data_IF_635792013082
#
_entry.id   IF_635792013082
#
_cell.length_a   1.000
_cell.length_b   1.000
_cell.length_c   1.000
_cell.angle_alpha   90.00
_cell.angle_beta   90.00
_cell.angle_gamma   90.00
#
_symmetry.space_group_name_H-M   'P 1'
#
loop_
_entity.id
_entity.type
_entity.pdbx_description
1 polymer ?
#
# COMPACT_ATOMS: atom_id res chain seq x y z
N UNK A 1 -2.82 -12.64 -1.74
CA UNK A 1 -4.69 -12.44 -1.99
C UNK A 1 -4.71 -12.14 -3.12
N UNK A 2 -5.69 -12.56 -3.62
CA UNK A 2 -6.40 -11.93 -5.01
C UNK A 2 -7.11 -11.38 -4.98
N UNK A 3 -7.96 -11.08 -3.93
CA UNK A 3 -8.53 -9.77 -3.68
C UNK A 3 -8.02 -8.64 -4.23
N UNK A 4 -6.71 -8.17 -3.26
CA UNK A 4 -5.92 -6.84 -3.05
C UNK A 4 -5.27 -6.70 -4.46
N UNK A 5 -5.13 -7.41 -4.96
CA UNK A 5 -4.11 -7.43 -6.49
C UNK A 5 -5.27 -7.32 -7.48
N UNK A 6 -6.04 -7.90 -7.64
CA UNK A 6 -7.31 -7.40 -8.79
C UNK A 6 -8.60 -6.82 -8.64
N UNK A 7 -9.14 -6.23 -7.52
CA UNK A 7 -10.24 -5.60 -6.93
C UNK A 7 -9.75 -4.32 -6.99
N UNK A 8 -8.19 -3.97 -5.89
CA UNK A 8 -8.34 -2.73 -5.45
C UNK A 8 -7.65 -1.69 -6.36
N UNK A 9 -8.22 -0.33 -6.60
CA UNK A 9 -7.69 0.25 -7.49
C UNK A 9 -6.03 0.78 -6.93
N UNK A 10 -5.26 0.79 -7.79
CA UNK A 10 -3.71 1.82 -7.14
C UNK A 10 -3.92 2.99 -6.55
N UNK A 11 -5.39 3.59 -6.49
CA UNK A 11 -4.94 5.13 -6.22
C UNK A 11 -6.15 4.87 -4.22
N UNK A 12 -7.11 3.57 -4.33
CA UNK A 12 -7.26 3.20 -3.10
C UNK A 12 -6.34 2.68 -2.51
N UNK A 13 -5.26 1.73 -2.62
CA UNK A 13 -3.97 1.51 -2.10
C UNK A 13 -3.18 2.69 -1.48
N UNK A 14 -2.77 3.79 -2.20
CA UNK A 14 -2.02 4.79 -2.40
C UNK A 14 -3.09 6.05 -0.78
N UNK A 15 -4.15 5.72 -0.92
CA UNK A 15 -5.50 6.74 -0.35
C UNK A 15 -5.31 5.86 0.72
N UNK A 16 -5.71 4.67 1.20
CA UNK A 16 -5.11 3.75 2.33
C UNK A 16 -4.21 3.88 2.86
N UNK A 17 -2.47 4.04 2.72
CA UNK A 17 -1.95 4.68 2.96
C UNK A 17 -1.62 5.85 3.33
N UNK A 18 -1.72 6.63 3.05
CA UNK A 18 -1.45 8.52 2.92
C UNK A 18 -2.70 8.84 4.27
N UNK A 19 -3.77 8.21 3.90
CA UNK A 19 -4.55 8.87 5.22
C UNK A 19 -5.02 7.69 6.31
N UNK A 20 -4.74 6.42 6.14
CA UNK A 20 -4.83 5.97 7.22
C UNK A 20 -6.32 5.21 6.69
N UNK A 21 -6.46 3.81 7.16
CA UNK A 21 -8.31 3.30 7.01
C UNK A 21 -8.96 3.01 8.58
N UNK A 22 -9.67 1.97 8.95
CA UNK A 22 -10.40 1.71 9.92
C UNK A 22 -9.31 0.99 11.18
N UNK A 23 -8.28 0.64 10.17
CA UNK A 23 -7.37 0.12 11.68
C UNK A 23 -6.05 0.33 11.36
N UNK A 24 -5.98 0.45 10.23
CA UNK A 24 -4.39 1.25 9.96
C UNK A 24 -4.13 2.28 10.12
N UNK A 25 -3.16 2.95 10.67
CA UNK A 25 -3.11 4.43 10.94
C UNK A 25 -2.55 4.93 9.23
N UNK A 26 -2.17 6.20 9.33
CA UNK A 26 -1.63 6.52 7.98
C UNK A 26 -0.13 6.84 8.04
N UNK A 27 0.46 6.51 7.11
CA UNK A 27 1.54 6.47 6.95
C UNK A 27 2.72 7.75 6.05
N UNK A 28 1.56 8.58 6.29
CA UNK A 28 1.86 9.91 5.74
C UNK A 28 2.33 11.01 6.28
N UNK A 29 2.56 12.07 5.56
CA UNK A 29 2.75 13.36 6.68
C UNK A 29 2.00 13.62 7.93
N UNK A 30 2.74 13.51 9.17
CA UNK A 30 1.47 13.81 10.08
C UNK A 30 0.66 14.84 10.36
N UNK A 31 -0.07 14.46 10.43
CA UNK A 31 -1.79 16.16 10.59
C UNK A 31 -2.70 15.63 11.75
N UNK A 32 -3.31 16.22 12.34
CA UNK A 32 -4.23 16.71 13.09
C UNK A 32 -5.08 15.00 12.93
N UNK A 33 -5.46 14.07 12.06
CA UNK A 33 -5.89 12.67 12.07
C UNK A 33 -4.81 11.30 12.11
N UNK A 34 -3.81 11.80 12.65
CA UNK A 34 -2.19 11.12 12.55
C UNK A 34 -1.35 11.06 11.17
N UNK A 35 -0.44 9.94 11.68
CA UNK A 35 0.41 10.09 10.37
C UNK A 35 2.03 9.94 10.86
N UNK A 36 2.66 9.07 10.35
CA UNK A 36 4.39 8.49 11.12
C UNK A 36 5.20 9.33 10.15
N UNK A 37 5.13 10.15 9.61
CA UNK A 37 6.22 10.71 8.11
C UNK A 37 6.96 9.43 7.81
N UNK A 38 6.87 8.16 7.92
CA UNK A 38 7.42 7.24 7.58
C UNK A 38 7.97 6.62 6.03
N UNK A 39 7.17 7.53 5.13
CA UNK A 39 7.15 7.49 3.49
C UNK A 39 6.78 8.98 2.88
N UNK A 40 7.66 8.68 2.14
CA UNK A 40 7.94 9.67 1.03
C UNK A 40 6.49 9.46 0.16
N UNK A 41 6.15 10.68 -1.06
CA UNK A 41 4.79 10.37 -1.80
C UNK A 41 5.34 9.19 -2.45
N UNK A 42 6.99 9.44 -3.07
CA UNK A 42 7.46 8.35 -4.11
C UNK A 42 7.29 6.98 -3.42
N UNK A 43 7.77 7.05 -2.18
CA UNK A 43 8.11 5.66 -1.53
C UNK A 43 6.25 4.79 -1.22
N UNK A 44 5.84 5.99 -1.12
CA UNK A 44 3.62 5.37 -1.40
C UNK A 44 3.57 4.82 -2.80
N UNK A 45 4.03 5.08 -3.64
CA UNK A 45 4.19 4.55 -5.41
C UNK A 45 4.72 3.64 -5.24
N UNK A 46 5.96 3.38 -4.86
CA UNK A 46 7.07 2.25 -4.79
C UNK A 46 6.41 0.79 -4.14
N UNK A 47 5.69 1.34 -2.88
CA UNK A 47 4.82 0.09 -1.94
C UNK A 47 3.64 -0.38 -2.78
N UNK A 48 2.95 0.91 -3.60
CA UNK A 48 1.43 -0.01 -4.27
C UNK A 48 2.30 -0.42 -5.58
N UNK A 49 3.12 -0.25 -6.46
CA UNK A 49 4.30 -1.27 -7.39
C UNK A 49 4.51 -2.46 -7.10
N UNK A 50 5.29 -2.49 -5.93
CA UNK A 50 5.60 -3.79 -5.53
C UNK A 50 4.27 -4.54 -4.78
N UNK A 51 3.43 -4.08 -4.26
CA UNK A 51 1.90 -5.03 -3.75
C UNK A 51 1.39 -5.60 -5.59
N UNK A 52 1.32 -4.75 -6.51
CA UNK A 52 0.77 -5.23 -7.42
C UNK A 52 1.72 -6.06 -8.33
N UNK A 53 2.84 -5.60 -8.65
CA UNK A 53 3.90 -6.04 -9.82
C UNK A 53 5.23 -7.04 -8.75
N UNK A 54 5.26 -6.88 -7.68
CA UNK A 54 6.09 -7.82 -7.15
C UNK A 54 5.73 -8.63 -6.06
N UNK A 55 4.83 -8.55 -5.72
CA UNK A 55 4.06 -9.70 -4.73
C UNK A 55 3.28 -10.89 -5.77
N UNK A 56 3.01 -11.00 -6.52
CA UNK A 56 2.54 -11.61 -7.73
C UNK A 56 3.92 -12.84 -8.16
N UNK A 57 4.80 -12.13 -8.11
CA UNK A 57 6.06 -12.62 -8.66
C UNK A 57 6.42 -13.85 -7.46
N UNK A 58 6.77 -13.13 -6.12
CA UNK A 58 7.19 -13.91 -5.21
C UNK A 58 6.40 -15.22 -5.04
N UNK A 59 4.78 -15.28 -4.76
CA UNK A 59 3.63 -15.65 -4.57
C UNK A 59 3.87 -16.93 -5.27
N UNK A 60 4.17 -16.63 -6.91
CA UNK A 60 4.80 -17.43 -7.98
C UNK A 60 5.47 -18.24 -7.77
N UNK A 61 6.72 -18.20 -7.32
CA UNK A 61 7.91 -18.68 -6.82
C UNK A 61 7.77 -19.43 -5.57
N UNK A 62 7.05 -19.20 -4.73
CA UNK A 62 6.72 -19.34 -3.18
C UNK A 62 6.20 -21.00 -3.36
N UNK A 63 5.06 -21.08 -4.59
CA UNK A 63 4.10 -21.84 -4.60
C UNK A 63 4.80 -23.11 -5.75
N UNK A 64 6.61 -23.33 -6.24
CA UNK A 64 6.87 -24.07 -7.07
C UNK A 64 7.51 -25.45 -6.38
#
# INVERSE_FOLDING_TARGET
DDYVQKSLTQGWIWGTITFGSYVMPAYGVPNEQGGSNDLSVEERWHVVNYLKNGLTKETTVAAK
#
